data_IF_054792404071
#
_entry.id   IF_054792404071
#
_cell.length_a   1.000
_cell.length_b   1.000
_cell.length_c   1.000
_cell.angle_alpha   90.00
_cell.angle_beta   90.00
_cell.angle_gamma   90.00
#
_symmetry.space_group_name_H-M   'P 1'
#
loop_
_entity.id
_entity.type
_entity.pdbx_description
1 polymer ?
#
# COMPACT_ATOMS: atom_id res chain seq x y z
N UNK A 1 -4.04 -19.95 0.56
CA UNK A 1 -4.19 -19.21 1.46
C UNK A 1 -5.97 -19.36 1.64
N UNK A 2 -6.44 -19.52 2.64
CA UNK A 2 -8.02 -19.65 2.68
C UNK A 2 -8.79 -17.70 2.74
N UNK A 3 -10.18 -17.71 2.77
CA UNK A 3 -10.24 -16.43 2.19
C UNK A 3 -10.75 -15.56 3.77
N UNK A 4 -10.82 -16.12 4.95
CA UNK A 4 -10.14 -15.88 6.44
C UNK A 4 -8.79 -15.09 6.74
N UNK A 5 -7.98 -15.97 6.10
CA UNK A 5 -6.01 -15.78 6.12
C UNK A 5 -5.95 -14.63 5.12
N UNK A 6 -6.63 -14.41 4.34
CA UNK A 6 -6.30 -13.38 3.49
C UNK A 6 -6.81 -11.86 3.69
N UNK A 7 -8.36 -11.79 4.52
CA UNK A 7 -8.58 -11.07 4.83
C UNK A 7 -7.60 -10.47 6.26
N UNK A 8 -7.53 -11.47 7.32
CA UNK A 8 -6.40 -10.97 8.08
C UNK A 8 -5.32 -10.23 7.86
N UNK A 9 -4.36 -10.93 6.76
CA UNK A 9 -3.19 -10.20 6.14
C UNK A 9 -3.25 -8.71 5.61
N UNK A 10 -4.73 -9.27 4.68
CA UNK A 10 -4.58 -7.75 4.71
C UNK A 10 -5.05 -6.41 5.46
N UNK A 11 -5.77 -6.59 6.21
CA UNK A 11 -6.64 -6.26 7.69
C UNK A 11 -5.34 -5.21 8.32
N UNK A 12 -3.99 -6.49 8.25
CA UNK A 12 -2.55 -6.11 9.28
C UNK A 12 -2.23 -5.58 8.30
N UNK A 13 -2.02 -5.31 7.07
CA UNK A 13 -1.53 -4.21 5.83
C UNK A 13 -2.07 -3.20 6.20
N UNK A 14 -3.04 -2.99 6.02
CA UNK A 14 -4.12 -1.69 6.35
C UNK A 14 -3.76 -1.05 7.25
N UNK A 15 -3.83 -1.94 8.65
CA UNK A 15 -3.61 -1.14 9.60
C UNK A 15 -1.98 -0.72 10.06
N UNK A 16 -0.86 -1.22 9.28
CA UNK A 16 0.36 -1.16 9.67
C UNK A 16 0.77 0.53 8.82
N UNK A 17 -0.03 0.21 7.96
CA UNK A 17 -0.01 1.62 6.61
C UNK A 17 -0.76 2.77 7.31
N UNK A 18 -1.93 2.44 8.13
CA UNK A 18 -2.41 3.61 8.75
C UNK A 18 -1.35 4.31 10.07
N UNK A 19 -1.03 3.44 11.01
CA UNK A 19 -0.43 3.63 11.84
C UNK A 19 0.95 4.42 11.57
N UNK A 20 1.37 4.10 10.03
CA UNK A 20 2.71 4.42 9.91
C UNK A 20 2.15 5.99 9.12
N UNK A 21 1.47 6.32 8.75
CA UNK A 21 0.68 7.66 8.40
C UNK A 21 0.57 8.90 9.53
N UNK A 22 -0.03 8.11 10.27
CA UNK A 22 -0.83 8.52 11.55
C UNK A 22 0.30 9.15 12.32
N UNK A 23 0.65 8.43 12.29
CA UNK A 23 2.70 9.10 13.38
C UNK A 23 3.48 10.25 12.08
N UNK A 24 2.78 10.51 11.14
CA UNK A 24 3.58 11.06 10.05
C UNK A 24 4.38 12.41 10.41
N UNK A 25 5.22 12.43 10.52
CA UNK A 25 6.08 13.71 11.06
C UNK A 25 7.11 14.69 9.82
N UNK A 26 6.88 14.34 8.55
CA UNK A 26 7.73 14.82 7.89
C UNK A 26 6.64 16.33 7.18
N UNK A 27 7.21 17.01 6.10
CA UNK A 27 6.98 18.43 6.08
C UNK A 27 5.50 18.52 4.89
N UNK A 28 5.57 17.21 4.30
CA UNK A 28 4.35 17.10 3.53
C UNK A 28 3.29 16.84 3.77
N UNK A 29 2.03 17.35 3.53
CA UNK A 29 0.58 16.54 4.38
C UNK A 29 0.31 15.46 3.25
N UNK A 30 0.15 14.25 4.10
CA UNK A 30 -0.42 13.02 3.64
C UNK A 30 -1.47 12.57 4.21
N UNK A 31 -2.50 12.47 3.25
CA UNK A 31 -3.89 11.82 4.26
C UNK A 31 -3.97 10.22 3.63
N UNK A 32 -4.61 9.86 4.87
CA UNK A 32 -5.14 8.16 4.91
C UNK A 32 -6.56 7.62 4.79
N UNK A 33 -7.08 7.46 4.08
CA UNK A 33 -9.09 6.90 3.94
C UNK A 33 -9.12 5.68 3.15
N UNK A 34 -9.81 4.78 4.16
CA UNK A 34 -10.30 3.64 3.75
C UNK A 34 -11.88 3.78 3.83
N UNK A 35 -11.91 3.08 2.40
CA UNK A 35 -13.36 3.12 1.83
C UNK A 35 -13.41 1.82 1.58
N UNK A 36 -14.52 0.89 2.02
CA UNK A 36 -15.07 -0.41 1.62
C UNK A 36 -14.21 -1.03 0.79
N UNK A 37 -12.68 -1.41 1.33
CA UNK A 37 -11.56 -2.54 1.05
C UNK A 37 -10.93 -1.68 0.15
N UNK A 38 -10.70 -0.36 0.07
CA UNK A 38 -9.91 0.66 -1.13
C UNK A 38 -9.46 1.50 0.29
N UNK A 39 -8.14 1.32 -0.06
CA UNK A 39 -7.22 2.68 0.78
C UNK A 39 -6.41 3.46 -0.32
N UNK A 40 -6.65 4.55 0.41
CA UNK A 40 -6.55 5.62 -0.28
C UNK A 40 -5.24 6.74 0.08
N UNK A 41 -4.39 6.71 -0.33
CA UNK A 41 -3.20 7.89 0.24
C UNK A 41 -3.36 9.24 -0.71
N UNK A 42 -3.64 9.96 -0.42
CA UNK A 42 -3.49 11.27 -1.01
C UNK A 42 -1.80 12.18 -0.56
N UNK A 43 -1.52 12.90 -1.34
CA UNK A 43 -0.30 13.94 -1.14
C UNK A 43 -1.16 14.95 -1.80
N UNK A 44 -0.31 16.19 -0.80
CA UNK A 44 -0.48 17.47 -1.07
C UNK A 44 -0.30 18.35 -2.38
N UNK A 45 0.47 17.53 -3.52
CA UNK A 45 0.39 17.43 -4.80
C UNK A 45 -0.76 17.36 -5.78
N UNK A 46 -1.59 16.76 -4.75
CA UNK A 46 -3.22 16.05 -5.36
C UNK A 46 -3.06 14.63 -6.14
N UNK A 47 -1.52 13.89 -6.09
CA UNK A 47 -1.54 12.82 -6.58
C UNK A 47 -1.77 11.59 -5.68
N UNK A 48 -2.51 10.50 -6.15
CA UNK A 48 -2.89 9.09 -5.08
C UNK A 48 -1.92 8.21 -5.17
N UNK A 49 -2.04 7.69 -4.02
CA UNK A 49 -1.62 5.66 -3.87
C UNK A 49 -3.11 5.03 -3.65
N UNK A 50 -3.53 4.40 -4.78
CA UNK A 50 -4.76 3.32 -4.57
C UNK A 50 -4.14 1.77 -3.96
N UNK A 51 -4.66 1.28 -2.95
CA UNK A 51 -5.04 0.37 -2.80
C UNK A 51 -5.76 -0.46 -2.28
N UNK A 52 -6.16 -1.76 -3.47
CA UNK A 52 -7.36 -2.31 -2.96
C UNK A 52 -6.78 -3.76 -2.93
N UNK A 53 -7.85 -4.42 -2.00
CA UNK A 53 -8.00 -5.75 -2.22
C UNK A 53 -8.97 -6.63 -3.01
N UNK A 54 -8.41 -7.67 -3.79
CA UNK A 54 -8.76 -8.60 -4.69
C UNK A 54 -9.00 -9.67 -4.14
N UNK A 55 -10.17 -10.25 -3.34
CA UNK A 55 -11.02 -11.51 -2.48
C UNK A 55 -10.57 -12.53 -3.36
N UNK A 56 -11.23 -12.76 -4.83
CA UNK A 56 -10.99 -14.05 -5.57
C UNK A 56 -9.90 -14.16 -5.93
N UNK A 57 -8.80 -13.52 -6.22
CA UNK A 57 -7.25 -13.82 -6.52
C UNK A 57 -6.48 -13.85 -5.40
N UNK A 58 -6.90 -13.56 -4.00
CA UNK A 58 -6.08 -13.54 -2.58
C UNK A 58 -5.19 -12.71 -2.84
N UNK A 59 -5.04 -11.43 -3.75
CA UNK A 59 -4.10 -10.61 -4.08
C UNK A 59 -4.57 -8.87 -3.54
N UNK A 60 -3.35 -8.11 -3.49
CA UNK A 60 -3.39 -7.18 -2.77
C UNK A 60 -2.72 -6.09 -4.42
N UNK A 61 -3.27 -4.96 -4.54
CA UNK A 61 -3.21 -4.35 -5.46
C UNK A 61 -2.63 -2.81 -5.18
N UNK A 62 -1.64 -2.36 -6.05
CA UNK A 62 -0.75 -0.99 -5.71
C UNK A 62 -1.21 -0.37 -6.91
N UNK A 63 -1.69 0.81 -7.16
CA UNK A 63 -1.89 1.81 -8.15
C UNK A 63 -1.16 3.17 -8.12
N UNK A 64 -0.37 3.40 -8.16
CA UNK A 64 0.44 4.75 -8.20
C UNK A 64 0.55 5.65 -9.47
N UNK A 65 1.33 6.87 -9.37
CA UNK A 65 1.51 7.61 -10.82
C UNK A 65 2.55 7.34 -11.73
N UNK A 66 3.11 6.12 -11.62
CA UNK A 66 4.20 5.58 -12.23
C UNK A 66 3.76 4.48 -12.79
N UNK A 67 2.51 3.58 -11.61
CA UNK A 67 2.03 2.08 -12.53
C UNK A 67 1.61 1.15 -11.71
N UNK A 68 0.92 0.27 -11.85
CA UNK A 68 -0.31 -0.44 -11.40
C UNK A 68 0.78 -2.23 -10.76
N UNK A 69 0.12 -2.35 -9.46
CA UNK A 69 1.54 -3.58 -9.28
C UNK A 69 0.40 -4.68 -8.28
N UNK A 70 0.56 -6.12 -8.54
CA UNK A 70 -0.31 -7.08 -8.17
C UNK A 70 0.39 -8.04 -6.92
N UNK A 71 0.07 -8.05 -5.82
CA UNK A 71 0.87 -8.59 -4.78
C UNK A 71 0.08 -9.95 -4.46
N UNK A 72 0.93 -11.34 -4.21
CA UNK A 72 1.18 -12.33 -4.09
C UNK A 72 0.93 -12.53 -2.62
N UNK A 73 0.58 -13.14 -1.57
CA UNK A 73 1.28 -13.56 -0.83
C UNK A 73 2.33 -14.71 -0.84
N UNK A 74 3.59 -14.54 -0.53
CA UNK A 74 5.24 -15.76 -0.82
C UNK A 74 5.42 -15.65 0.36
N UNK A 75 5.44 -16.94 1.20
CA UNK A 75 5.89 -16.94 2.58
C UNK A 75 5.41 -15.98 3.81
N UNK A 76 5.85 -15.09 4.10
CA UNK A 76 5.74 -13.75 5.35
C UNK A 76 5.42 -12.68 4.29
N UNK A 77 5.55 -12.53 3.18
CA UNK A 77 5.80 -11.20 2.27
C UNK A 77 4.65 -11.16 1.54
N UNK A 78 3.92 -9.53 1.22
CA UNK A 78 3.46 -10.01 -0.16
C UNK A 78 4.31 -8.94 -1.36
N UNK A 79 4.29 -10.11 -2.26
CA UNK A 79 5.57 -10.02 -3.35
C UNK A 79 5.16 -9.82 -4.77
N UNK A 80 5.59 -8.88 -5.94
CA UNK A 80 4.90 -8.85 -6.99
C UNK A 80 4.96 -10.03 -7.62
N UNK A 81 3.77 -9.93 -8.62
CA UNK A 81 3.70 -11.24 -9.54
C UNK A 81 4.48 -10.74 -10.79
N UNK A 82 4.64 -9.55 -11.50
CA UNK A 82 5.96 -9.25 -12.24
C UNK A 82 7.32 -8.98 -12.23
N UNK A 83 7.62 -7.94 -11.41
CA UNK A 83 8.40 -7.62 -10.39
C UNK A 83 9.59 -8.60 -9.49
N UNK A 84 8.54 -9.00 -8.79
CA UNK A 84 8.80 -9.89 -7.78
C UNK A 84 9.58 -8.82 -6.69
N UNK A 85 9.78 -7.44 -6.62
CA UNK A 85 9.49 -6.51 -5.53
C UNK A 85 8.59 -6.75 -4.25
N UNK A 86 9.58 -6.52 -3.08
CA UNK A 86 8.23 -5.98 -1.78
C UNK A 86 6.71 -4.91 -2.76
N UNK A 87 5.71 -5.43 -1.50
CA UNK A 87 4.95 -4.46 -1.31
C UNK A 87 5.10 -3.33 -0.94
N UNK A 88 6.34 -3.22 0.09
CA UNK A 88 6.96 -1.75 0.82
C UNK A 88 7.92 -1.20 -0.10
N UNK A 89 8.45 -1.67 -0.62
CA UNK A 89 9.78 -1.74 -1.66
C UNK A 89 8.62 -0.31 -2.39
N UNK A 90 8.25 -0.64 -2.96
CA UNK A 90 7.43 -0.55 -4.29
C UNK A 90 6.13 0.95 -3.91
N UNK A 91 5.68 0.47 -2.66
CA UNK A 91 4.90 1.68 -1.65
C UNK A 91 5.88 2.57 -0.96
N UNK A 92 7.19 2.23 -0.34
CA UNK A 92 8.06 3.35 -0.77
C UNK A 92 8.31 4.10 -1.51
N UNK A 93 8.98 3.70 -2.49
CA UNK A 93 9.49 4.04 -3.42
C UNK A 93 8.44 5.22 -4.09
N UNK A 94 7.09 4.77 -4.44
CA UNK A 94 6.35 5.73 -4.97
C UNK A 94 5.75 6.64 -4.15
N UNK A 95 5.22 6.89 -2.49
CA UNK A 95 5.52 7.65 -2.00
C UNK A 95 6.47 8.51 -1.93
N UNK A 96 7.35 8.07 -1.67
CA UNK A 96 8.75 9.32 -1.43
C UNK A 96 8.03 10.28 -2.60
N UNK A 97 8.21 9.62 -4.02
CA UNK A 97 8.35 10.10 -4.83
C UNK A 97 6.93 11.41 -5.22
N UNK A 98 5.99 10.61 -4.76
CA UNK A 98 4.87 11.26 -4.86
C UNK A 98 5.00 12.79 -3.67
N UNK A 99 5.44 12.21 -2.74
CA UNK A 99 5.19 13.23 -1.62
C UNK A 99 6.20 14.33 -1.66
N UNK A 100 7.34 13.98 -2.39
CA UNK A 100 8.65 14.87 -2.82
C UNK A 100 9.75 14.59 -1.59
N UNK A 101 9.31 13.73 -0.68
CA UNK A 101 10.58 13.77 0.66
C UNK A 101 10.52 12.17 1.19
N UNK A 102 11.03 11.71 1.63
CA UNK A 102 11.88 10.33 1.88
C UNK A 102 10.76 9.78 2.87
N UNK A 103 9.36 8.79 2.25
CA UNK A 103 8.50 8.23 3.47
C UNK A 103 8.73 7.07 3.15
N UNK A 104 8.59 6.31 4.81
CA UNK A 104 9.13 5.13 5.05
C UNK A 104 7.96 4.21 5.51
N UNK A 105 7.85 3.01 5.54
CA UNK A 105 6.49 2.51 6.69
C UNK A 105 7.56 1.46 6.96
N UNK A 106 8.71 1.28 7.04
CA UNK A 106 9.31 0.00 8.18
C UNK A 106 10.50 0.65 9.19
#
# INVERSE_FOLDING_TARGET
MNDSEFHRLADQLWLTIEERLDDWDGDSDIDCEINGGVLTITFENGSKIIINRQEPLHQVWLATKQGGYHFDMKGDEWICDRSGETFWDLLEQAATQQAGETVSFR
#
